data_IF_094695447395
#
_entry.id   IF_094695447395
#
_cell.length_a   1.000
_cell.length_b   1.000
_cell.length_c   1.000
_cell.angle_alpha   90.00
_cell.angle_beta   90.00
_cell.angle_gamma   90.00
#
_symmetry.space_group_name_H-M   'P 1'
#
loop_
_entity.id
_entity.type
_entity.pdbx_description
1 polymer ?
#
# COMPACT_ATOMS: atom_id res chain seq x y z
N UNK A 1 6.49 -26.06 -5.91
CA UNK A 1 6.38 -24.55 -6.25
C UNK A 1 5.35 -24.89 -7.15
N UNK A 2 5.18 -25.03 -8.51
CA UNK A 2 3.68 -25.19 -9.31
C UNK A 2 2.60 -25.07 -8.32
N UNK A 3 2.17 -26.04 -7.82
CA UNK A 3 0.88 -26.06 -6.90
C UNK A 3 0.98 -24.84 -5.96
N UNK A 4 1.98 -24.33 -5.82
CA UNK A 4 1.47 -23.63 -4.83
C UNK A 4 0.78 -22.11 -4.94
N UNK A 5 2.03 -21.66 -6.67
CA UNK A 5 1.53 -20.87 -7.46
C UNK A 5 -0.19 -21.09 -8.12
N UNK A 6 -0.50 -22.04 -8.63
CA UNK A 6 -1.89 -22.54 -8.53
C UNK A 6 -2.75 -22.19 -7.94
N UNK A 7 -2.27 -22.97 -6.53
CA UNK A 7 -3.49 -22.72 -5.37
C UNK A 7 -3.68 -21.62 -4.63
N UNK A 8 -2.63 -20.63 -4.89
CA UNK A 8 -2.72 -19.12 -4.61
C UNK A 8 -3.56 -18.19 -5.50
N UNK A 9 -3.48 -18.56 -7.27
CA UNK A 9 -4.41 -17.89 -7.99
C UNK A 9 -5.26 -18.05 -7.66
N UNK A 10 -6.11 -19.58 -7.66
CA UNK A 10 -7.28 -20.62 -7.48
C UNK A 10 -7.63 -19.58 -6.00
N UNK A 11 -7.58 -19.46 -4.91
CA UNK A 11 -8.00 -18.53 -4.11
C UNK A 11 -8.12 -16.62 -4.38
N UNK A 12 -7.32 -16.62 -5.09
CA UNK A 12 -7.05 -15.10 -5.30
C UNK A 12 -8.28 -14.54 -6.42
N UNK A 13 -8.21 -15.87 -7.18
CA UNK A 13 -9.25 -15.03 -8.13
C UNK A 13 -10.73 -15.94 -7.81
N UNK A 14 -11.19 -16.50 -7.25
CA UNK A 14 -12.26 -17.11 -7.11
C UNK A 14 -12.63 -16.98 -5.72
N UNK A 15 -12.33 -17.21 -4.82
CA UNK A 15 -12.60 -17.11 -3.29
C UNK A 15 -11.14 -16.91 -2.10
N UNK A 16 -11.06 -15.89 -1.23
CA UNK A 16 -9.67 -16.04 -0.51
C UNK A 16 -10.02 -16.95 0.81
N UNK A 17 -11.77 -16.85 1.20
CA UNK A 17 -11.75 -18.01 1.99
C UNK A 17 -13.08 -18.94 2.72
N UNK A 18 -12.50 -20.04 1.53
CA UNK A 18 -13.14 -21.33 1.30
C UNK A 18 -13.67 -21.75 2.58
N UNK A 19 -14.80 -22.60 2.62
CA UNK A 19 -15.16 -23.59 3.67
C UNK A 19 -14.06 -24.99 3.33
N UNK A 20 -14.28 -25.61 4.28
CA UNK A 20 -13.17 -26.82 4.58
C UNK A 20 -13.26 -27.81 2.91
N UNK A 21 -14.80 -28.41 2.88
CA UNK A 21 -15.14 -29.49 1.60
C UNK A 21 -14.28 -28.53 0.69
N UNK A 22 -14.45 -27.22 -0.02
CA UNK A 22 -14.20 -26.73 -1.08
C UNK A 22 -12.29 -26.65 -0.82
N UNK A 23 -12.02 -26.06 -0.13
CA UNK A 23 -10.44 -25.59 -0.06
C UNK A 23 -9.69 -27.29 -0.35
N UNK A 24 -10.32 -28.53 0.14
CA UNK A 24 -9.90 -29.88 -0.27
C UNK A 24 -9.85 -30.01 -1.34
N UNK A 25 -10.93 -29.41 -2.47
CA UNK A 25 -11.02 -29.53 -3.78
C UNK A 25 -9.95 -28.76 -4.74
N UNK A 26 -9.85 -27.37 -3.99
CA UNK A 26 -9.41 -26.75 -4.68
C UNK A 26 -7.31 -27.18 -4.51
N UNK A 27 -7.54 -27.32 -3.39
CA UNK A 27 -6.09 -28.30 -2.95
C UNK A 27 -5.62 -29.07 -3.86
N UNK A 28 -6.55 -30.51 -4.25
CA UNK A 28 -6.77 -31.55 -5.08
C UNK A 28 -6.66 -30.97 -6.80
N UNK A 29 -7.07 -30.09 -6.95
CA UNK A 29 -6.98 -29.52 -8.46
C UNK A 29 -5.61 -28.73 -8.33
N UNK A 30 -5.00 -27.75 -7.41
CA UNK A 30 -4.11 -27.57 -7.87
C UNK A 30 -3.00 -28.31 -7.88
N UNK A 31 -2.50 -29.59 -7.23
CA UNK A 31 -2.14 -30.80 -6.90
C UNK A 31 -2.07 -31.97 -8.80
N UNK A 32 -2.96 -32.30 -8.93
CA UNK A 32 -3.10 -32.90 -9.51
C UNK A 32 -2.74 -31.53 -11.30
N UNK A 33 -3.44 -30.56 -11.36
CA UNK A 33 -2.61 -29.77 -12.45
C UNK A 33 -1.04 -29.27 -12.86
N UNK A 34 -0.73 -29.25 -11.07
CA UNK A 34 0.81 -28.98 -11.13
C UNK A 34 1.40 -30.42 -11.71
N UNK A 35 1.02 -31.72 -11.23
CA UNK A 35 1.46 -32.70 -11.78
C UNK A 35 1.40 -33.17 -13.19
N UNK A 36 -0.24 -32.78 -14.02
CA UNK A 36 -0.13 -32.79 -15.24
C UNK A 36 0.69 -31.69 -16.37
N UNK A 37 1.20 -30.69 -15.47
CA UNK A 37 2.08 -29.87 -16.62
C UNK A 37 3.79 -30.32 -16.18
N UNK A 38 3.82 -30.54 -14.83
CA UNK A 38 5.23 -30.89 -14.85
C UNK A 38 5.45 -32.54 -15.65
N UNK A 39 4.59 -32.98 -16.20
CA UNK A 39 4.85 -34.29 -16.62
C UNK A 39 4.76 -35.28 -15.50
N UNK A 40 4.32 -35.24 -14.26
CA UNK A 40 4.58 -35.89 -13.00
C UNK A 40 3.79 -36.97 -12.72
N UNK A 41 3.42 -38.10 -13.46
CA UNK A 41 2.42 -38.97 -13.59
C UNK A 41 2.61 -40.08 -12.40
N UNK A 42 3.44 -40.73 -11.87
CA UNK A 42 4.20 -41.19 -10.83
C UNK A 42 3.67 -40.63 -8.96
N UNK A 43 3.53 -39.47 -9.23
CA UNK A 43 3.02 -38.51 -8.40
C UNK A 43 1.49 -38.38 -8.09
N UNK A 44 1.12 -38.31 -9.39
CA UNK A 44 -0.57 -38.32 -9.39
C UNK A 44 -1.40 -39.24 -8.75
N UNK A 45 -0.62 -41.12 -9.39
CA UNK A 45 -0.99 -42.14 -9.11
C UNK A 45 -0.91 -42.00 -7.86
N UNK A 46 0.09 -41.87 -6.83
CA UNK A 46 0.44 -41.68 -5.12
C UNK A 46 -0.93 -40.75 -4.56
N UNK A 47 -0.66 -39.62 -5.24
CA UNK A 47 -1.94 -38.89 -4.96
C UNK A 47 -3.27 -39.73 -4.94
N UNK A 48 -3.90 -39.99 -5.86
CA UNK A 48 -4.75 -40.55 -6.10
C UNK A 48 -5.52 -41.99 -5.07
N UNK A 49 -3.98 -42.69 -4.79
CA UNK A 49 -3.96 -43.99 -4.14
C UNK A 49 -3.75 -43.99 -2.78
N UNK A 50 -2.53 -42.93 -2.18
CA UNK A 50 -2.26 -42.66 -1.03
C UNK A 50 -2.57 -41.80 0.12
N UNK A 51 -4.19 -42.15 0.44
CA UNK A 51 -4.80 -41.28 1.39
C UNK A 51 -3.67 -40.29 2.57
N UNK A 52 -2.65 -41.05 3.23
CA UNK A 52 -1.62 -39.99 4.03
C UNK A 52 -0.78 -38.90 3.20
N UNK A 53 -0.40 -39.66 1.91
CA UNK A 53 0.79 -39.27 1.09
C UNK A 53 -0.11 -37.99 0.90
N UNK A 54 -1.76 -37.85 0.11
CA UNK A 54 -2.44 -36.51 0.18
C UNK A 54 -2.39 -36.07 0.79
N UNK A 55 -3.17 -36.14 2.19
CA UNK A 55 -3.42 -35.48 3.25
C UNK A 55 -2.27 -34.67 3.31
N UNK A 56 -0.65 -35.34 3.66
CA UNK A 56 0.32 -34.08 3.82
C UNK A 56 0.55 -33.50 2.85
N UNK A 57 0.55 -33.93 1.77
CA UNK A 57 0.56 -32.86 0.29
C UNK A 57 -0.83 -31.50 0.55
N UNK A 58 -1.62 -32.01 0.93
CA UNK A 58 -2.86 -30.83 0.89
C UNK A 58 -2.91 -29.71 1.99
N UNK A 59 -2.27 -30.20 3.20
CA UNK A 59 -2.49 -29.61 4.80
C UNK A 59 -0.71 -28.79 4.00
N UNK A 60 0.17 -29.29 3.49
CA UNK A 60 1.29 -28.23 3.06
C UNK A 60 1.21 -27.48 2.52
N UNK A 61 0.26 -27.46 1.13
CA UNK A 61 0.36 -26.41 0.03
C UNK A 61 -0.84 -25.62 0.84
N UNK A 62 -2.04 -25.89 1.48
CA UNK A 62 -2.99 -25.13 2.36
C UNK A 62 -2.17 -24.05 3.10
N UNK A 63 -1.19 -24.69 3.86
CA UNK A 63 -0.56 -23.50 4.74
C UNK A 63 0.08 -22.32 4.05
N UNK A 64 0.52 -22.80 2.90
CA UNK A 64 0.95 -21.70 1.48
C UNK A 64 -0.08 -20.85 1.66
N UNK A 65 -1.29 -21.59 1.26
CA UNK A 65 -2.61 -19.93 1.20
C UNK A 65 -2.29 -19.46 2.26
N UNK A 66 -2.57 -19.87 3.71
CA UNK A 66 -2.57 -19.33 4.91
C UNK A 66 -1.77 -18.19 5.49
N UNK A 67 0.09 -19.12 4.88
CA UNK A 67 1.15 -17.76 4.85
C UNK A 67 1.11 -17.02 3.41
N UNK A 68 -0.06 -16.60 2.21
CA UNK A 68 0.03 -15.91 1.06
C UNK A 68 -1.12 -14.82 2.05
N UNK A 69 -2.38 -15.31 2.84
CA UNK A 69 -3.35 -14.33 3.45
C UNK A 69 -2.40 -13.53 4.54
N UNK A 70 -1.21 -13.97 5.22
CA UNK A 70 -0.67 -13.38 6.46
C UNK A 70 0.14 -12.55 5.64
N UNK A 71 0.66 -12.80 4.47
CA UNK A 71 1.94 -11.93 4.06
C UNK A 71 0.66 -10.32 3.32
N UNK A 72 -0.33 -11.15 2.85
CA UNK A 72 -1.34 -9.36 2.65
C UNK A 72 -1.52 -8.69 3.81
N UNK A 73 -1.85 -9.47 5.27
CA UNK A 73 -1.67 -7.89 6.63
C UNK A 73 -0.20 -7.82 6.48
N UNK A 74 0.77 -8.61 6.37
CA UNK A 74 1.76 -7.29 6.66
C UNK A 74 2.34 -6.27 6.08
N UNK A 75 1.77 -6.56 4.35
CA UNK A 75 1.67 -5.36 3.95
C UNK A 75 1.21 -4.02 4.34
N UNK A 76 -0.77 -4.45 4.26
CA UNK A 76 -1.30 -3.29 5.36
C UNK A 76 -0.96 -2.92 7.08
N UNK A 77 -0.10 -4.17 7.80
CA UNK A 77 0.81 -2.99 9.06
C UNK A 77 1.35 -2.16 8.55
N UNK A 78 2.30 -2.46 7.28
CA UNK A 78 3.32 -1.32 6.82
C UNK A 78 2.37 0.03 6.29
N UNK A 79 1.28 -0.09 6.26
CA UNK A 79 0.36 1.08 5.36
C UNK A 79 -0.60 2.16 6.13
N UNK A 80 -1.29 1.01 7.36
CA UNK A 80 -2.11 1.91 8.33
C UNK A 80 -2.09 2.86 8.61
N UNK A 81 -0.81 2.82 9.63
CA UNK A 81 -0.06 3.78 10.26
C UNK A 81 -0.06 5.15 9.65
N UNK A 82 0.50 5.38 8.58
CA UNK A 82 0.72 6.32 7.91
C UNK A 82 -0.28 7.02 7.20
N UNK A 83 -1.19 6.09 6.28
CA UNK A 83 -2.73 6.33 5.20
C UNK A 83 -3.33 6.74 6.80
N UNK A 84 -3.47 6.44 7.40
CA UNK A 84 -4.67 6.84 8.69
C UNK A 84 -4.44 7.78 9.56
N UNK A 85 -3.30 8.58 9.55
CA UNK A 85 -2.57 9.34 10.38
C UNK A 85 -2.30 8.97 12.23
N UNK A 86 -2.09 7.66 12.27
CA UNK A 86 -2.19 7.22 13.33
C UNK A 86 -1.68 7.68 15.07
N UNK A 87 0.02 8.11 14.45
CA UNK A 87 0.97 8.87 14.99
C UNK A 87 0.89 9.94 15.94
N UNK A 88 0.43 10.60 15.08
CA UNK A 88 -0.27 12.24 15.02
C UNK A 88 -1.49 12.37 15.87
N UNK A 89 -1.88 11.38 16.72
CA UNK A 89 -2.66 11.30 17.44
C UNK A 89 -2.70 11.41 18.57
N UNK A 90 -3.16 11.63 19.76
CA UNK A 90 -2.94 11.33 21.41
C UNK A 90 -3.71 9.72 21.47
N UNK A 91 -3.47 9.11 22.41
CA UNK A 91 -3.91 7.92 22.66
C UNK A 91 -5.85 7.56 22.70
N UNK A 92 -6.42 8.47 23.11
CA UNK A 92 -7.88 8.33 23.02
C UNK A 92 -8.44 8.43 21.52
N UNK A 93 -7.82 9.75 21.29
CA UNK A 93 -7.94 9.88 19.76
C UNK A 93 -7.81 8.53 18.94
N UNK A 94 -6.66 7.95 19.08
CA UNK A 94 -6.38 6.81 17.66
C UNK A 94 -7.03 5.60 18.33
N UNK A 95 -7.94 5.63 19.65
CA UNK A 95 -8.86 4.55 20.03
C UNK A 95 -10.29 4.54 18.98
N UNK A 96 -10.32 5.76 19.96
CA UNK A 96 -11.43 6.38 18.93
C UNK A 96 -11.80 6.29 17.00
N UNK A 97 -10.72 7.01 16.60
CA UNK A 97 -10.51 6.78 15.47
C UNK A 97 -10.42 5.14 14.48
N UNK A 98 -9.62 4.41 15.42
CA UNK A 98 -9.94 3.00 14.97
C UNK A 98 -11.14 2.28 14.99
N UNK A 99 -11.78 2.80 16.41
CA UNK A 99 -12.96 2.23 16.31
C UNK A 99 -14.13 2.49 15.29
N UNK A 100 -14.38 3.67 14.93
CA UNK A 100 -14.80 4.49 13.80
C UNK A 100 -14.75 3.73 12.49
N UNK A 101 -12.84 4.01 12.23
CA UNK A 101 -12.51 3.13 11.24
C UNK A 101 -13.74 1.71 10.80
N UNK A 102 -13.25 0.92 11.95
CA UNK A 102 -13.68 -0.40 11.75
C UNK A 102 -15.26 -0.52 11.52
N UNK A 103 -15.88 0.39 12.25
CA UNK A 103 -17.46 0.40 11.87
C UNK A 103 -17.76 0.75 10.53
N UNK A 104 -19.02 0.13 9.78
CA UNK A 104 -19.11 -0.03 8.80
C UNK A 104 -18.31 -0.40 7.53
N UNK A 105 -16.95 -0.80 7.62
CA UNK A 105 -16.04 -0.98 6.52
C UNK A 105 -15.47 1.01 6.50
N UNK A 106 -15.59 1.58 7.11
CA UNK A 106 -15.35 3.49 6.55
C UNK A 106 -13.62 2.96 6.15
N UNK A 107 -13.06 2.24 6.59
CA UNK A 107 -11.52 2.23 6.33
C UNK A 107 -11.48 1.97 4.99
N UNK A 108 -12.17 1.44 4.18
CA UNK A 108 -12.07 1.53 2.53
C UNK A 108 -12.14 2.24 2.21
N UNK A 109 -12.93 3.81 2.57
CA UNK A 109 -13.38 4.58 2.02
C UNK A 109 -12.34 5.72 1.92
N UNK A 110 -12.26 7.23 0.86
CA UNK A 110 -11.55 8.04 1.05
C UNK A 110 -12.36 9.20 1.62
N UNK A 111 -10.86 9.37 2.79
CA UNK A 111 -11.21 10.28 3.69
C UNK A 111 -10.39 11.79 3.08
N UNK A 112 -11.41 12.90 3.15
CA UNK A 112 -10.64 14.37 2.86
C UNK A 112 -9.81 14.55 3.84
N UNK A 113 -10.12 14.22 5.27
CA UNK A 113 -9.37 14.08 6.74
C UNK A 113 -8.95 12.92 6.96
N UNK A 114 -7.92 12.55 7.22
CA UNK A 114 -7.43 11.33 7.16
C UNK A 114 -7.83 10.88 8.74
N UNK A 115 -7.90 11.49 9.52
CA UNK A 115 -8.64 11.23 11.13
C UNK A 115 -9.67 12.04 11.40
N UNK A 116 -10.55 12.09 10.47
CA UNK A 116 -11.89 12.37 11.00
C UNK A 116 -13.17 11.77 10.05
N UNK A 117 -13.33 10.30 10.26
CA UNK A 117 -14.20 9.74 9.78
C UNK A 117 -15.83 10.25 9.10
N UNK A 118 -15.82 10.81 9.51
CA UNK A 118 -17.16 11.92 8.97
C UNK A 118 -17.04 12.26 7.29
N UNK A 119 -16.00 12.36 7.23
CA UNK A 119 -15.25 12.94 5.88
C UNK A 119 -15.00 12.12 4.79
N UNK A 120 -15.76 10.45 5.07
CA UNK A 120 -15.53 9.78 4.22
C UNK A 120 -16.32 9.79 2.54
N UNK A 121 -16.35 9.44 1.54
CA UNK A 121 -16.66 9.29 0.53
C UNK A 121 -17.54 8.20 -0.15
N UNK A 122 -18.95 8.33 0.73
CA UNK A 122 -19.60 6.51 0.43
C UNK A 122 -19.91 6.66 -1.19
N UNK A 123 -19.64 7.10 -2.17
CA UNK A 123 -19.97 7.43 -3.81
C UNK A 123 -18.66 6.65 -4.54
N UNK A 124 -17.49 6.36 -3.40
CA UNK A 124 -16.33 5.79 -3.61
C UNK A 124 -15.46 4.94 -2.97
N UNK A 125 -16.65 3.90 -2.71
CA UNK A 125 -15.89 2.54 -1.99
C UNK A 125 -14.64 1.98 -2.37
N UNK A 126 -13.62 1.07 -1.37
CA UNK A 126 -12.27 1.16 -2.15
C UNK A 126 -11.22 1.89 -2.80
N UNK A 127 -11.40 3.19 -2.53
CA UNK A 127 -10.89 4.22 -3.64
C UNK A 127 -9.66 4.88 -2.40
N UNK A 128 -10.18 4.79 -1.27
CA UNK A 128 -9.01 5.15 -0.06
C UNK A 128 -7.74 4.79 -0.50
N UNK A 129 -6.23 5.34 -0.21
CA UNK A 129 -5.28 5.01 -0.97
C UNK A 129 -4.45 3.72 -0.44
N UNK A 130 -4.39 3.31 0.98
CA UNK A 130 -4.48 2.63 1.34
C UNK A 130 -4.83 1.06 0.89
N UNK A 131 -5.86 1.09 0.19
CA UNK A 131 -6.35 -0.42 -0.27
C UNK A 131 -5.45 -0.66 -1.70
N UNK A 132 -5.53 0.73 -2.40
CA UNK A 132 -4.34 0.44 -3.48
C UNK A 132 -3.02 -0.20 -3.38
N UNK A 133 -2.16 0.60 -2.14
CA UNK A 133 -0.91 0.15 -1.85
C UNK A 133 -1.17 -1.40 -1.13
N UNK A 134 -1.64 -1.71 -0.20
CA UNK A 134 -2.14 -3.04 -0.48
C UNK A 134 -2.33 -4.30 -1.60
N UNK A 135 -3.04 -4.12 -2.35
CA UNK A 135 -2.67 -4.75 -3.72
C UNK A 135 -1.92 -4.63 -4.23
N UNK A 136 -0.67 -3.73 -4.36
CA UNK A 136 -0.07 -3.08 -5.26
C UNK A 136 0.94 -4.31 -4.43
N UNK A 137 1.38 -3.96 -2.96
CA UNK A 137 2.59 -4.41 -2.38
C UNK A 137 2.31 -6.33 -2.48
N UNK A 138 1.33 -6.62 -2.10
CA UNK A 138 0.50 -7.73 -1.84
C UNK A 138 0.32 -8.45 -3.23
N UNK A 139 0.31 -8.07 -4.63
CA UNK A 139 0.11 -8.93 -5.98
C UNK A 139 0.80 -8.43 -6.64
N UNK A 140 1.01 -7.08 -6.93
CA UNK A 140 1.83 -6.66 -7.99
C UNK A 140 3.71 -6.26 -7.81
N UNK A 141 3.64 -6.05 -7.15
CA UNK A 141 5.30 -5.55 -6.49
C UNK A 141 5.99 -6.93 -6.94
N UNK A 142 6.73 -6.68 -8.36
CA UNK A 142 7.90 -7.44 -7.96
C UNK A 142 7.59 -8.38 -9.60
N UNK A 143 8.42 -9.40 -10.28
CA UNK A 143 8.49 -9.89 -11.57
C UNK A 143 8.08 -11.47 -11.10
N UNK A 144 7.67 -11.54 -10.19
CA UNK A 144 7.21 -12.52 -9.40
C UNK A 144 5.67 -12.62 -8.54
N UNK A 145 5.10 -11.33 -9.25
CA UNK A 145 3.83 -11.62 -8.36
C UNK A 145 3.36 -11.80 -8.95
N UNK A 146 1.82 -12.18 -8.09
CA UNK A 146 0.79 -13.40 -9.00
C UNK A 146 0.43 -12.64 -9.84
N UNK A 147 -0.15 -11.43 -9.49
CA UNK A 147 -0.93 -10.16 -10.68
C UNK A 147 -0.12 -10.05 -11.31
N UNK A 148 1.46 -10.73 -12.09
CA UNK A 148 2.11 -10.40 -13.21
C UNK A 148 1.75 -12.42 -13.79
N UNK A 149 2.36 -13.14 -12.66
CA UNK A 149 2.34 -14.34 -13.59
C UNK A 149 0.85 -14.61 -13.75
N UNK A 150 -0.25 -14.01 -13.20
CA UNK A 150 -1.76 -14.74 -14.04
C UNK A 150 -2.69 -13.19 -14.45
N UNK A 151 -1.52 -12.53 -15.59
CA UNK A 151 -1.94 -11.42 -16.12
C UNK A 151 -3.07 -11.67 -17.15
N UNK A 152 -3.04 -12.56 -18.12
CA UNK A 152 -4.16 -12.97 -18.46
C UNK A 152 -5.48 -13.62 -18.12
N UNK A 153 -5.52 -13.55 -16.67
CA UNK A 153 -6.75 -14.13 -15.94
C UNK A 153 -7.42 -13.43 -15.73
N UNK A 154 -7.30 -11.72 -15.67
CA UNK A 154 -7.97 -10.07 -15.58
C UNK A 154 -8.98 -10.62 -16.54
N UNK A 155 -9.88 -10.63 -16.75
CA UNK A 155 -10.68 -10.37 -17.62
C UNK A 155 -11.98 -9.27 -17.23
N UNK A 156 -12.44 -8.68 -17.94
CA UNK A 156 -13.60 -7.52 -17.55
C UNK A 156 -14.87 -8.16 -17.72
N UNK A 157 -15.68 -8.47 -17.39
CA UNK A 157 -17.38 -8.05 -16.77
C UNK A 157 -18.28 -7.60 -18.04
N UNK A 158 -17.64 -6.08 -18.05
CA UNK A 158 -18.27 -5.43 -18.92
C UNK A 158 -18.30 -5.91 -20.51
N UNK A 159 -19.33 -5.60 -21.02
CA UNK A 159 -19.22 -5.99 -22.73
C UNK A 159 -19.21 -4.87 -23.86
N UNK A 160 -18.96 -3.85 -22.65
CA UNK A 160 -18.47 -2.57 -23.71
C UNK A 160 -17.07 -2.22 -23.90
N UNK A 161 -16.70 -2.57 -22.71
CA UNK A 161 -14.72 -2.33 -22.17
C UNK A 161 -14.51 -3.46 -22.07
N UNK A 162 -12.89 -3.91 -22.41
CA UNK A 162 -12.03 -4.95 -22.08
C UNK A 162 -10.66 -4.72 -21.66
N UNK A 163 -11.09 -3.87 -20.14
CA UNK A 163 -10.16 -3.41 -19.33
C UNK A 163 -10.00 -4.33 -18.07
N UNK A 164 -8.49 -4.35 -17.89
CA UNK A 164 -8.42 -5.90 -17.37
C UNK A 164 -8.83 -5.29 -15.67
N UNK A 165 -9.94 -6.29 -14.86
CA UNK A 165 -10.19 -6.12 -13.65
C UNK A 165 -9.88 -6.73 -12.37
N UNK A 166 -9.76 -6.43 -11.49
CA UNK A 166 -9.30 -7.33 -9.91
C UNK A 166 -10.46 -8.34 -10.01
N UNK A 167 -9.98 -9.48 -9.46
CA UNK A 167 -11.35 -10.11 -8.96
C UNK A 167 -11.82 -9.56 -7.57
N UNK A 168 -12.97 -10.13 -7.47
CA UNK A 168 -13.85 -9.62 -5.89
C UNK A 168 -12.73 -9.74 -4.80
N UNK A 169 -12.53 -10.96 -4.80
CA UNK A 169 -11.59 -12.21 -3.77
C UNK A 169 -10.13 -10.73 -3.16
N UNK A 170 -9.59 -11.22 -4.99
CA UNK A 170 -8.24 -9.82 -3.92
C UNK A 170 -8.36 -8.65 -3.06
N UNK A 171 -9.98 -7.67 -3.67
CA UNK A 171 -9.86 -6.80 -3.10
C UNK A 171 -10.70 -6.55 -2.05
N UNK A 172 -11.34 -8.01 -1.83
CA UNK A 172 -12.08 -8.29 -0.03
C UNK A 172 -10.82 -8.73 0.37
N UNK A 173 -9.90 -9.73 0.06
CA UNK A 173 -8.75 -9.78 1.04
C UNK A 173 -7.77 -8.61 1.68
N UNK A 174 -7.64 -8.15 0.31
CA UNK A 174 -7.06 -6.63 0.95
C UNK A 174 -7.79 -5.35 1.92
N UNK A 175 -9.36 -5.54 1.59
CA UNK A 175 -10.01 -4.96 2.80
C UNK A 175 -9.98 -5.57 4.47
N UNK A 176 -10.09 -6.99 4.31
CA UNK A 176 -9.71 -7.33 5.33
C UNK A 176 -8.19 -7.85 5.95
N UNK A 177 -7.34 -7.09 5.24
CA UNK A 177 -5.82 -7.16 5.61
C UNK A 177 -5.84 -5.91 6.47
N UNK A 178 -6.33 -4.53 6.08
CA UNK A 178 -6.43 -3.48 6.55
C UNK A 178 -7.86 -3.22 7.52
N UNK A 179 -8.45 -4.33 7.79
CA UNK A 179 -9.59 -4.18 8.57
C UNK A 179 -8.31 -5.15 10.05
N UNK A 180 -7.85 -6.28 9.98
CA UNK A 180 -6.96 -6.93 10.54
C UNK A 180 -5.69 -6.18 11.31
N UNK A 181 -5.05 -5.24 10.37
CA UNK A 181 -3.72 -4.51 10.76
C UNK A 181 -4.51 -3.39 11.63
N UNK A 182 -5.49 -2.57 11.10
CA UNK A 182 -6.35 -1.15 11.96
C UNK A 182 -6.75 -2.00 13.18
N UNK A 183 -7.10 -2.68 13.64
CA UNK A 183 -8.12 -3.74 15.02
C UNK A 183 -6.36 -4.01 15.73
N UNK A 184 -5.29 -4.11 15.68
CA UNK A 184 -4.07 -3.76 16.31
C UNK A 184 -3.77 -2.83 16.92
N UNK A 185 -4.51 -1.49 16.35
CA UNK A 185 -4.50 -0.51 16.92
C UNK A 185 -5.48 -0.20 17.96
N UNK A 186 -6.95 -1.12 18.26
CA UNK A 186 -7.71 -1.08 18.57
C UNK A 186 -7.42 -0.18 20.76
N UNK A 187 -6.36 -0.67 20.95
CA UNK A 187 -6.24 -0.20 22.33
C UNK A 187 -5.12 1.02 22.17
N UNK A 188 -5.23 1.62 21.51
CA UNK A 188 -4.46 3.32 20.93
C UNK A 188 -2.85 2.62 20.75
N UNK A 189 -2.48 1.62 20.81
CA UNK A 189 -1.25 1.20 20.40
C UNK A 189 -1.39 -0.47 19.61
N UNK A 190 -0.32 -0.05 18.74
CA UNK A 190 -0.10 -1.45 18.24
C UNK A 190 0.39 -2.77 19.10
N UNK A 191 -0.85 -3.62 18.87
CA UNK A 191 -0.73 -5.09 19.31
C UNK A 191 -0.78 -5.99 18.31
N UNK A 192 0.37 -6.58 17.96
CA UNK A 192 -0.14 -7.64 16.44
C UNK A 192 -1.18 -8.38 17.24
N UNK A 193 -1.91 -9.11 16.63
CA UNK A 193 -2.74 -10.10 16.77
C UNK A 193 -3.02 -11.39 15.77
N UNK A 194 -3.26 -12.69 15.84
CA UNK A 194 -3.12 -13.87 15.44
C UNK A 194 -3.67 -13.36 13.56
N UNK A 195 -3.52 -13.84 12.78
CA UNK A 195 -4.51 -13.53 11.42
C UNK A 195 -5.18 -15.05 11.12
N UNK A 196 -6.06 -15.60 11.95
CA UNK A 196 -6.89 -16.47 11.15
C UNK A 196 -7.66 -16.73 10.64
N UNK A 197 -8.02 -18.17 9.86
CA UNK A 197 -8.93 -18.03 9.06
C UNK A 197 -10.54 -17.64 9.70
N UNK A 198 -11.00 -18.07 11.23
CA UNK A 198 -11.85 -18.40 11.67
C UNK A 198 -12.42 -16.95 11.88
N UNK A 199 -11.84 -16.11 12.29
CA UNK A 199 -11.40 -14.73 12.81
C UNK A 199 -12.01 -13.60 11.80
N UNK A 200 -11.45 -13.92 10.74
CA UNK A 200 -11.52 -13.05 9.08
C UNK A 200 -12.77 -13.57 8.52
N UNK A 201 -13.27 -14.32 8.69
CA UNK A 201 -14.35 -14.91 7.85
C UNK A 201 -15.74 -14.01 7.56
N UNK A 202 -15.92 -13.71 8.86
CA UNK A 202 -16.92 -12.81 8.62
C UNK A 202 -16.64 -11.13 7.85
N UNK A 203 -15.83 -10.26 8.47
CA UNK A 203 -15.16 -9.42 8.14
C UNK A 203 -14.83 -9.70 6.39
N UNK A 204 -14.24 -10.99 6.14
CA UNK A 204 -14.56 -11.06 4.15
C UNK A 204 -16.00 -11.66 3.74
N UNK A 205 -16.85 -11.88 4.24
CA UNK A 205 -18.32 -11.66 4.20
C UNK A 205 -18.63 -10.85 4.32
N UNK A 206 -18.26 -9.94 5.23
CA UNK A 206 -19.02 -8.26 4.85
C UNK A 206 -18.78 -7.72 3.42
N UNK A 207 -17.09 -7.41 3.05
CA UNK A 207 -16.71 -6.94 1.66
C UNK A 207 -17.43 -7.97 0.81
N UNK A 208 -17.62 -9.12 0.60
CA UNK A 208 -18.08 -9.86 -0.63
C UNK A 208 -19.95 -9.37 -0.87
N UNK A 209 -19.91 -9.61 0.20
CA UNK A 209 -21.84 -8.61 0.70
C UNK A 209 -21.78 -7.59 -0.43
N UNK A 210 -20.66 -6.80 0.45
CA UNK A 210 -20.93 -5.35 -0.04
C UNK A 210 -20.67 -5.01 -2.01
N UNK A 211 -19.89 -5.83 -2.23
CA UNK A 211 -19.28 -6.18 -3.42
C UNK A 211 -20.82 -6.53 -4.52
N UNK A 212 -21.21 -7.61 -4.01
CA UNK A 212 -22.11 -8.37 -4.99
C UNK A 212 -23.27 -7.66 -4.38
N UNK A 213 -23.92 -7.37 -3.64
CA UNK A 213 -25.24 -6.41 -2.91
C UNK A 213 -25.75 -5.25 -3.39
N UNK A 214 -24.32 -4.46 -2.73
CA UNK A 214 -24.44 -2.80 -3.08
C UNK A 214 -23.72 -2.40 -4.39
N UNK A 215 -22.64 -2.98 -5.12
CA UNK A 215 -21.83 -2.54 -6.35
C UNK A 215 -22.40 -3.46 -7.32
N UNK A 216 -22.41 -4.87 -7.51
CA UNK A 216 -23.21 -5.12 -8.43
C UNK A 216 -24.08 -4.92 -8.66
N UNK A 217 -25.32 -5.58 -7.48
CA UNK A 217 -26.38 -5.72 -7.17
C UNK A 217 -26.79 -7.36 -8.12
N UNK A 218 -27.83 -7.61 -7.62
CA UNK A 218 -28.54 -9.10 -7.87
C UNK A 218 -28.87 -8.90 -9.31
N UNK A 219 -29.54 -7.80 -9.56
CA UNK A 219 -30.25 -7.58 -11.15
C UNK A 219 -29.24 -7.31 -12.15
N UNK A 220 -28.15 -6.95 -11.47
CA UNK A 220 -26.95 -7.01 -12.54
C UNK A 220 -27.03 -5.26 -13.25
N UNK A 221 -27.78 -4.31 -12.55
CA UNK A 221 -27.35 -2.83 -12.79
C UNK A 221 -26.15 -2.14 -12.48
N UNK A 222 -25.84 -2.68 -11.62
CA UNK A 222 -24.53 -2.70 -11.36
C UNK A 222 -23.13 -2.61 -11.76
N UNK A 223 -23.14 -3.22 -12.77
CA UNK A 223 -22.59 -3.87 -13.86
C UNK A 223 -21.56 -3.08 -14.29
N UNK A 224 -21.65 -1.83 -14.80
CA UNK A 224 -20.77 -1.08 -15.40
C UNK A 224 -20.38 -0.64 -14.14
N UNK A 225 -20.37 -0.02 -12.78
CA UNK A 225 -19.81 0.20 -11.78
C UNK A 225 -18.96 -0.38 -11.16
N UNK A 226 -19.45 -1.74 -10.78
CA UNK A 226 -18.29 -2.67 -10.62
C UNK A 226 -17.08 -2.69 -11.96
N UNK A 227 -17.20 -2.71 -13.16
CA UNK A 227 -16.02 -2.44 -14.12
C UNK A 227 -15.56 -1.67 -13.76
N UNK A 228 -15.50 -0.61 -13.43
CA UNK A 228 -15.81 0.65 -13.38
C UNK A 228 -14.25 1.05 -12.16
N UNK A 229 -14.64 0.03 -11.25
CA UNK A 229 -14.00 -0.32 -9.69
C UNK A 229 -13.02 -0.83 -10.18
N UNK A 230 -13.18 -1.58 -10.39
CA UNK A 230 -12.29 -3.25 -10.69
C UNK A 230 -11.24 -2.94 -11.64
N UNK A 231 -11.20 -2.32 -12.85
CA UNK A 231 -10.67 -2.01 -13.86
C UNK A 231 -9.98 -0.50 -13.50
N UNK A 232 -10.01 0.28 -12.39
CA UNK A 232 -9.52 1.50 -11.55
C UNK A 232 -8.51 0.82 -10.75
N UNK A 233 -8.93 -0.11 -9.67
CA UNK A 233 -7.97 -0.55 -8.50
C UNK A 233 -7.15 -1.88 -9.39
N UNK A 234 -7.44 -2.36 -10.63
CA UNK A 234 -6.28 -3.50 -11.34
C UNK A 234 -5.19 -2.15 -11.57
N UNK A 235 -5.34 -0.82 -12.22
CA UNK A 235 -4.79 0.31 -12.69
C UNK A 235 -3.65 0.59 -11.75
N UNK A 236 -4.71 0.73 -10.88
CA UNK A 236 -3.61 1.74 -9.88
C UNK A 236 -2.94 0.67 -8.79
N UNK A 237 -3.32 -0.93 -8.42
CA UNK A 237 -2.51 -2.22 -7.83
C UNK A 237 -1.19 -1.84 -8.77
N UNK A 238 -1.18 -2.10 -10.29
CA UNK A 238 -0.38 -2.14 -10.94
C UNK A 238 0.39 -1.04 -11.32
N UNK A 239 0.15 -0.22 -10.83
CA UNK A 239 1.31 0.94 -11.05
C UNK A 239 2.79 0.42 -10.53
N UNK A 240 3.41 0.33 -11.40
CA UNK A 240 4.90 0.54 -10.71
C UNK A 240 5.33 1.71 -10.33
N UNK A 241 5.85 2.05 -8.93
CA UNK A 241 5.94 3.26 -8.31
C UNK A 241 7.35 2.99 -8.42
N UNK A 242 7.59 3.72 -9.61
CA UNK A 242 8.70 3.90 -10.28
C UNK A 242 9.43 4.35 -8.97
N UNK A 243 10.50 3.93 -8.15
CA UNK A 243 11.22 4.26 -7.14
C UNK A 243 11.84 5.89 -7.70
N UNK A 244 11.54 7.04 -6.86
CA UNK A 244 11.77 8.40 -7.34
C UNK A 244 13.60 8.12 -8.26
N UNK A 245 13.08 8.35 -9.38
CA UNK A 245 14.09 8.47 -10.19
C UNK A 245 13.85 10.08 -10.56
N UNK A 246 14.52 10.78 -10.11
CA UNK A 246 14.26 12.20 -10.11
C UNK A 246 14.15 12.69 -11.58
N UNK A 247 12.99 12.73 -11.99
CA UNK A 247 12.86 13.42 -13.32
C UNK A 247 11.49 14.47 -12.55
N UNK A 248 12.52 15.37 -12.25
CA UNK A 248 11.92 16.94 -12.13
C UNK A 248 10.22 17.46 -12.41
N UNK A 249 9.96 17.63 -11.11
CA UNK A 249 8.05 18.05 -11.43
C UNK A 249 8.50 19.24 -10.11
N UNK A 250 9.39 20.03 -10.48
CA UNK A 250 8.99 21.54 -10.12
C UNK A 250 7.59 21.94 -10.43
N UNK A 251 6.69 22.30 -9.27
CA UNK A 251 5.37 22.37 -9.24
C UNK A 251 5.42 23.86 -10.79
N UNK A 252 4.43 23.80 -11.75
CA UNK A 252 4.22 25.02 -12.58
C UNK A 252 3.66 25.85 -11.33
N UNK A 253 4.59 26.94 -11.62
CA UNK A 253 4.61 27.95 -10.59
C UNK A 253 3.61 29.14 -11.57
N UNK A 254 2.59 29.47 -11.54
CA UNK A 254 2.08 30.91 -12.75
C UNK A 254 2.73 31.60 -12.28
N UNK A 255 3.66 32.62 -12.81
CA UNK A 255 4.17 33.67 -12.65
C UNK A 255 3.34 34.83 -13.05
N UNK A 256 2.09 34.83 -13.57
CA UNK A 256 1.69 36.65 -14.09
C UNK A 256 0.38 36.17 -13.09
N UNK A 257 -0.11 35.36 -12.44
CA UNK A 257 -0.89 35.57 -11.07
C UNK A 257 -0.18 35.57 -9.71
N UNK A 258 1.27 35.64 -10.18
CA UNK A 258 1.62 36.14 -8.57
C UNK A 258 1.65 37.33 -8.21
N UNK A 259 1.56 37.29 -6.47
CA UNK A 259 0.84 38.65 -6.14
C UNK A 259 2.33 39.00 -5.82
N UNK A 260 2.88 40.46 -6.70
CA UNK A 260 3.99 41.16 -6.75
C UNK A 260 3.57 41.88 -5.40
N UNK A 261 4.32 41.75 -4.32
CA UNK A 261 4.68 42.83 -2.84
C UNK A 261 5.04 43.89 -3.52
N UNK A 262 4.64 45.14 -4.14
CA UNK A 262 4.72 46.43 -4.15
C UNK A 262 4.81 46.81 -2.47
N UNK A 263 6.26 46.88 -2.25
CA UNK A 263 5.82 47.51 -0.92
C UNK A 263 5.93 49.19 -0.98
N UNK A 264 4.51 49.34 -0.31
CA UNK A 264 4.06 51.29 -0.35
C UNK A 264 5.30 51.36 0.71
N UNK A 265 6.33 51.81 -0.18
CA UNK A 265 7.57 52.49 1.24
C UNK A 265 7.01 53.39 1.78
N UNK A 266 6.62 52.95 2.99
CA UNK A 266 6.52 54.46 3.67
C UNK A 266 8.19 54.23 4.57
N UNK A 267 8.34 55.96 4.43
CA UNK A 267 10.06 55.57 4.79
C UNK A 267 10.32 55.42 6.29
N UNK A 268 10.26 53.85 6.95
CA UNK A 268 10.85 54.26 8.21
C UNK A 268 11.92 52.70 8.53
N UNK A 269 12.45 52.15 7.17
CA UNK A 269 13.33 51.62 6.85
C UNK A 269 14.86 51.37 6.56
N UNK A 270 15.05 53.02 6.40
CA UNK A 270 16.40 53.45 5.82
C UNK A 270 17.55 53.16 6.86
N UNK A 271 17.37 53.04 7.81
CA UNK A 271 18.02 53.51 9.72
C UNK A 271 18.71 51.91 9.60
N UNK A 272 17.85 50.42 9.60
CA UNK A 272 18.18 48.96 9.95
C UNK A 272 19.67 48.95 8.60
N UNK A 273 19.72 49.29 6.91
CA UNK A 273 20.87 49.09 6.41
C UNK A 273 22.00 49.86 6.47
N UNK A 274 22.25 50.69 6.61
CA UNK A 274 23.70 51.41 6.87
C UNK A 274 24.60 50.63 8.37
N UNK A 275 23.71 50.10 9.12
CA UNK A 275 24.44 49.56 10.21
C UNK A 275 24.97 48.03 9.82
N UNK A 276 24.73 47.43 8.70
CA UNK A 276 24.37 46.02 8.63
C UNK A 276 25.89 46.24 6.91
N UNK A 277 26.10 47.23 6.29
CA UNK A 277 27.05 47.18 5.50
C UNK A 277 28.59 47.90 6.14
N UNK A 278 28.36 48.77 7.17
CA UNK A 278 29.62 48.91 8.29
C UNK A 278 29.82 47.62 8.63
N UNK A 279 29.42 47.04 9.12
CA UNK A 279 29.90 45.72 9.57
C UNK A 279 30.64 44.62 8.91
N UNK A 280 30.49 44.84 7.89
CA UNK A 280 30.81 43.77 6.76
C UNK A 280 31.96 44.45 6.42
N UNK A 281 32.72 45.52 6.07
CA UNK A 281 33.79 46.39 5.52
C UNK A 281 34.35 46.63 6.66
N UNK A 282 33.97 46.29 7.90
CA UNK A 282 35.10 46.13 9.16
C UNK A 282 35.97 44.76 9.11
N UNK A 283 34.71 43.44 9.10
CA UNK A 283 35.36 42.26 8.85
C UNK A 283 36.71 41.90 7.66
N UNK A 284 36.36 42.61 6.69
CA UNK A 284 36.79 42.33 5.28
C UNK A 284 38.22 43.06 5.84
N UNK A 285 38.61 44.15 6.12
CA UNK A 285 39.46 44.92 6.71
C UNK A 285 40.63 44.46 8.02
N UNK A 286 39.62 43.72 8.94
CA UNK A 286 40.64 42.88 9.85
C UNK A 286 41.01 41.55 9.42
N UNK A 287 40.35 40.77 8.53
CA UNK A 287 41.23 39.72 7.66
C UNK A 287 42.18 39.91 6.93
N UNK A 288 42.25 41.46 6.39
CA UNK A 288 43.33 41.45 5.74
C UNK A 288 44.69 41.91 6.23
N UNK A 289 44.43 42.76 7.47
CA UNK A 289 45.53 43.02 7.93
C UNK A 289 45.87 41.80 9.46
N UNK A 290 45.09 40.79 9.16
CA UNK A 290 45.77 39.24 10.21
C UNK A 290 46.93 38.37 9.03
N UNK A 291 46.15 38.56 7.53
CA UNK A 291 47.39 38.26 6.51
C UNK A 291 48.61 38.91 6.33
N UNK A 292 48.32 40.00 6.56
CA UNK A 292 49.95 40.58 6.59
C UNK A 292 51.00 40.75 7.93
N UNK A 293 49.76 40.15 9.15
CA UNK A 293 51.20 39.92 10.24
C UNK A 293 51.53 38.37 10.15
N UNK A 294 51.00 37.35 9.41
CA UNK A 294 51.77 35.93 9.14
C UNK A 294 52.58 36.19 7.93
N UNK A 295 52.82 36.81 7.24
CA UNK A 295 54.37 36.80 6.51
C UNK A 295 55.77 37.44 7.02
N UNK A 296 55.29 38.34 8.07
CA UNK A 296 56.58 39.32 8.46
C UNK A 296 57.07 38.69 9.76
N UNK A 297 56.48 37.32 9.85
CA UNK A 297 57.25 36.58 10.86
C UNK A 297 58.08 35.17 10.13
N UNK A 298 57.93 34.97 9.12
CA UNK A 298 59.21 33.94 8.44
C UNK A 298 60.38 34.10 8.68
N UNK A 299 61.20 35.28 8.93
CA UNK A 299 62.86 35.52 9.35
C UNK A 299 63.39 34.79 10.44
N UNK A 300 63.70 33.50 10.80
CA UNK A 300 64.70 33.27 11.71
C UNK A 300 65.71 33.39 11.44
N UNK A 301 66.93 33.72 11.66
CA UNK A 301 68.09 34.23 11.87
C UNK A 301 68.92 32.96 12.08
N UNK A 302 70.24 32.67 11.80
CA UNK A 302 71.32 31.79 11.58
C UNK A 302 72.33 32.29 13.16
N UNK A 303 72.76 31.59 13.47
CA UNK A 303 74.05 31.35 13.96
C UNK A 303 74.49 31.42 15.89
N UNK A 304 75.04 30.09 16.18
CA UNK A 304 75.99 29.61 16.95
C UNK A 304 75.39 29.95 18.87
N UNK A 305 76.33 29.00 19.48
CA UNK A 305 77.41 28.22 19.68
C UNK A 305 77.46 26.35 19.62
#
# INVERSE_FOLDING_TARGET
MESITIINGLFLFKDAFVEAAEQLKLCNLALTTACSNLQRPHILYRIERDQDYRKHLTNYIFGRVTHMRGQVKVAAQKIVEARYGLIGLSLEQRKTLVEKLLEELCYIFPLTNPTDTSTWQANRPYRHIAVAEVLNKAFFKGRKAIGKQYESNFTSVSTKDTAKELPKAMVALAGVALFAALKEWKSGSQIDEDFSAADMKEEYDNHIQLIDEQIMKKDGSGKEKYHNLMAHLYCEANKTHASNSKNSKLPKIDFDGMEIWQCSFNGAYIECLIETVIYIEYIEELMQNHAQYSEDMGGGPTYFE
#
